data_IF_554399532622
#
_entry.id   IF_554399532622
#
_cell.length_a   1.000
_cell.length_b   1.000
_cell.length_c   1.000
_cell.angle_alpha   90.00
_cell.angle_beta   90.00
_cell.angle_gamma   90.00
#
_symmetry.space_group_name_H-M   'P 1'
#
loop_
_entity.id
_entity.type
_entity.pdbx_description
1 polymer ?
#
# COMPACT_ATOMS: atom_id res chain seq x y z
N UNK A 1 -14.29 -19.10 -3.74
CA UNK A 1 -13.43 -19.18 -2.92
C UNK A 1 -12.97 -17.35 -3.25
N UNK A 2 -11.91 -17.06 -3.99
CA UNK A 2 -10.73 -15.87 -4.07
C UNK A 2 -11.92 -14.92 -4.39
N UNK A 3 -13.02 -15.12 -5.21
CA UNK A 3 -14.03 -13.43 -5.62
C UNK A 3 -15.19 -13.14 -4.73
N UNK A 4 -14.83 -14.20 -3.77
CA UNK A 4 -15.67 -14.20 -2.47
C UNK A 4 -15.03 -13.46 -1.15
N UNK A 5 -14.14 -14.22 -1.10
CA UNK A 5 -12.96 -13.55 -0.25
C UNK A 5 -13.16 -11.90 -0.91
N UNK A 6 -12.62 -11.77 -1.96
CA UNK A 6 -12.89 -10.28 -2.63
C UNK A 6 -13.91 -9.20 -2.14
N UNK A 7 -15.03 -9.99 -2.40
CA UNK A 7 -16.28 -9.49 -2.36
C UNK A 7 -16.17 -9.33 -0.88
N UNK A 8 -16.48 -10.14 -0.16
CA UNK A 8 -15.91 -10.07 1.51
C UNK A 8 -15.19 -8.86 1.76
N UNK A 9 -14.13 -8.78 1.68
CA UNK A 9 -13.27 -7.54 1.81
C UNK A 9 -13.65 -6.22 1.60
N UNK A 10 -14.33 -6.37 0.33
CA UNK A 10 -14.98 -5.16 -0.07
C UNK A 10 -16.43 -4.72 0.75
N UNK A 11 -16.81 -5.28 1.20
CA UNK A 11 -17.80 -5.23 1.98
C UNK A 11 -17.21 -4.77 3.90
N UNK A 12 -16.48 -5.04 4.08
CA UNK A 12 -15.44 -5.20 5.32
C UNK A 12 -14.98 -3.75 5.15
N UNK A 13 -14.30 -3.24 4.41
CA UNK A 13 -13.19 -2.19 3.68
C UNK A 13 -14.18 -0.50 4.38
N UNK A 14 -15.43 -0.67 4.09
CA UNK A 14 -16.32 0.53 4.46
C UNK A 14 -16.54 0.58 6.35
N UNK A 15 -16.67 -0.39 6.75
CA UNK A 15 -16.78 -0.73 8.12
C UNK A 15 -14.98 -0.50 8.73
N UNK A 16 -14.11 -0.74 8.47
CA UNK A 16 -12.51 -0.34 9.04
C UNK A 16 -12.34 0.68 9.14
N UNK A 17 -12.80 1.41 7.76
CA UNK A 17 -12.74 2.94 7.72
C UNK A 17 -13.50 3.97 8.87
N UNK A 18 -14.99 3.24 8.53
CA UNK A 18 -15.64 4.43 9.32
C UNK A 18 -14.57 3.79 10.99
N UNK A 19 -14.58 2.69 11.38
CA UNK A 19 -14.12 2.49 13.06
C UNK A 19 -12.59 3.20 13.30
N UNK A 20 -11.78 3.27 12.31
CA UNK A 20 -11.00 4.08 12.06
C UNK A 20 -10.95 5.49 12.81
N UNK A 21 -11.70 5.98 11.37
CA UNK A 21 -12.54 7.76 11.86
C UNK A 21 -13.10 7.77 13.18
N UNK A 22 -13.40 6.85 13.80
CA UNK A 22 -14.33 6.76 15.16
C UNK A 22 -13.09 6.93 16.09
N UNK A 23 -12.26 5.61 16.41
CA UNK A 23 -11.53 5.81 17.17
C UNK A 23 -10.05 7.55 16.93
N UNK A 24 -9.81 7.84 15.60
CA UNK A 24 -9.61 8.95 15.61
C UNK A 24 -9.78 10.29 16.41
N UNK A 25 -11.05 10.22 16.00
CA UNK A 25 -11.97 11.51 16.70
C UNK A 25 -11.76 11.38 18.31
N UNK A 26 -11.59 10.26 18.81
CA UNK A 26 -11.74 9.94 19.97
C UNK A 26 -10.27 10.30 20.88
N UNK A 27 -9.58 9.83 19.99
CA UNK A 27 -8.09 10.54 20.25
C UNK A 27 -8.10 12.07 20.20
N UNK A 28 -8.26 13.14 19.63
CA UNK A 28 -8.68 14.64 19.50
C UNK A 28 -9.27 14.39 20.95
N UNK A 29 -10.40 14.56 21.33
CA UNK A 29 -11.03 14.41 22.82
C UNK A 29 -10.83 13.70 23.27
N UNK A 30 -9.81 13.05 23.53
CA UNK A 30 -9.46 11.52 24.37
C UNK A 30 -10.11 12.07 25.99
N UNK A 31 -9.93 13.00 26.69
CA UNK A 31 -10.36 13.09 28.01
C UNK A 31 -12.22 13.36 28.27
N UNK A 32 -12.76 13.15 26.92
CA UNK A 32 -14.38 13.81 26.96
C UNK A 32 -14.81 11.93 26.85
N UNK A 33 -13.89 11.08 26.43
CA UNK A 33 -14.18 9.50 26.40
C UNK A 33 -13.76 8.70 27.58
N UNK A 34 -12.62 9.11 27.98
CA UNK A 34 -12.04 8.26 29.25
C UNK A 34 -11.63 8.68 30.30
N UNK A 35 -11.47 8.07 31.27
CA UNK A 35 -11.36 8.53 32.83
C UNK A 35 -9.76 8.78 32.74
N UNK A 36 -8.87 9.53 32.88
CA UNK A 36 -7.37 9.11 33.27
C UNK A 36 -7.42 8.65 34.32
N UNK A 37 -8.03 8.46 35.08
CA UNK A 37 -7.98 7.76 37.07
C UNK A 37 -8.64 6.15 36.74
N UNK A 38 -9.55 6.07 35.81
CA UNK A 38 -9.50 4.41 35.58
C UNK A 38 -8.83 3.56 34.68
N UNK A 39 -7.84 2.77 35.52
CA UNK A 39 -7.41 1.85 34.30
C UNK A 39 -7.46 1.34 33.08
N UNK A 40 -8.82 0.78 33.10
CA UNK A 40 -9.33 -0.10 32.42
C UNK A 40 -10.13 0.63 31.05
N UNK A 41 -9.53 2.01 31.44
CA UNK A 41 -10.41 3.12 30.49
C UNK A 41 -9.43 3.33 30.06
N UNK A 42 -7.94 3.30 30.10
CA UNK A 42 -6.66 3.96 29.87
C UNK A 42 -6.23 2.75 28.90
N UNK A 43 -6.52 1.70 29.48
CA UNK A 43 -6.18 0.35 28.96
C UNK A 43 -6.79 -0.08 27.31
N UNK A 44 -8.19 0.16 26.62
CA UNK A 44 -9.05 0.45 26.18
C UNK A 44 -9.09 1.18 25.28
N UNK A 45 -8.14 2.98 25.92
CA UNK A 45 -7.62 3.76 24.78
C UNK A 45 -6.51 3.14 24.41
N UNK A 46 -5.67 2.59 24.77
CA UNK A 46 -4.19 2.13 24.44
C UNK A 46 -4.45 1.16 23.28
N UNK A 47 -5.58 -0.14 23.86
CA UNK A 47 -6.22 -0.77 22.73
C UNK A 47 -6.45 -0.53 21.42
N UNK A 48 -7.60 0.20 21.49
CA UNK A 48 -8.03 1.71 20.47
C UNK A 48 -6.76 2.05 19.49
N UNK A 49 -6.05 2.63 19.70
CA UNK A 49 -4.63 3.04 18.72
C UNK A 49 -4.32 1.72 18.20
N UNK A 50 -3.77 0.97 18.88
CA UNK A 50 -2.96 -0.58 18.40
C UNK A 50 -4.45 -0.91 17.69
N UNK A 51 -5.45 -0.89 17.80
CA UNK A 51 -5.99 -1.39 16.64
C UNK A 51 -6.37 -0.72 15.82
N UNK A 52 -6.12 0.85 15.75
CA UNK A 52 -6.41 1.81 14.19
C UNK A 52 -5.17 1.46 13.72
N UNK A 53 -4.16 1.45 14.08
CA UNK A 53 -2.57 1.01 13.34
C UNK A 53 -2.46 -0.26 12.55
N UNK A 54 -3.53 -1.06 13.17
CA UNK A 54 -3.44 -2.61 12.39
C UNK A 54 -4.87 -2.43 11.44
N UNK A 55 -5.84 -1.92 11.89
CA UNK A 55 -6.59 -1.65 10.21
C UNK A 55 -6.30 -0.88 9.43
N UNK A 56 -5.40 0.37 9.49
CA UNK A 56 -4.82 1.00 8.28
C UNK A 56 -3.96 0.49 8.12
N UNK A 57 -2.86 -0.69 8.22
CA UNK A 57 -1.90 -1.91 7.62
C UNK A 57 -3.22 -2.60 6.55
N UNK A 58 -4.45 -3.27 6.52
CA UNK A 58 -5.09 -3.87 6.43
C UNK A 58 -6.06 -3.30 5.71
N UNK A 59 -6.10 -1.80 5.57
CA UNK A 59 -6.90 -1.51 4.47
C UNK A 59 -5.92 -1.22 3.29
N UNK A 60 -5.04 -0.49 3.67
CA UNK A 60 -3.78 -0.19 2.31
C UNK A 60 -3.42 -1.61 1.75
N UNK A 61 -3.44 -2.58 2.21
CA UNK A 61 -3.13 -3.84 1.57
C UNK A 61 -4.75 -4.87 0.88
N UNK A 62 -6.00 -4.34 1.20
CA UNK A 62 -7.25 -4.51 0.50
C UNK A 62 -7.43 -3.36 -0.45
N UNK A 63 -7.00 -2.36 -0.37
CA UNK A 63 -7.29 -0.95 -1.03
C UNK A 63 -6.80 -1.70 -2.10
N UNK A 64 -5.20 -2.13 -2.31
CA UNK A 64 -4.48 -2.25 -3.31
C UNK A 64 -5.12 -3.59 -4.01
N UNK A 65 -5.19 -4.46 -3.30
CA UNK A 65 -5.88 -6.24 -3.49
C UNK A 65 -6.96 -5.80 -4.40
N UNK A 66 -8.16 -4.88 -4.13
CA UNK A 66 -9.23 -4.20 -4.98
C UNK A 66 -9.18 -3.48 -5.97
N UNK A 67 -8.26 -2.68 -5.75
CA UNK A 67 -7.65 -1.74 -6.92
C UNK A 67 -7.55 -2.13 -8.40
N UNK A 68 -8.01 -1.56 -9.38
CA UNK A 68 -8.17 -1.56 -11.23
C UNK A 68 -6.40 -1.22 -11.32
N UNK A 69 -6.10 -2.11 -12.14
CA UNK A 69 -4.65 -1.28 -13.14
C UNK A 69 -5.05 -0.22 -14.03
N UNK A 70 -4.37 0.58 -13.43
CA UNK A 70 -4.31 1.50 -14.37
C UNK A 70 -3.27 2.27 -15.71
N UNK A 71 -2.45 0.93 -15.46
CA UNK A 71 -1.57 1.51 -16.56
C UNK A 71 -0.34 -0.31 -16.36
N UNK A 72 -0.17 -0.63 -17.04
CA UNK A 72 0.72 -1.73 -17.32
C UNK A 72 1.99 -1.91 -18.57
N UNK A 73 3.43 -2.20 -18.33
CA UNK A 73 4.05 -2.64 -19.34
C UNK A 73 5.13 -2.56 -18.91
N UNK A 74 6.19 -2.53 -19.78
CA UNK A 74 7.13 -2.38 -19.71
C UNK A 74 8.26 -1.26 -19.45
N UNK A 75 9.15 -1.14 -18.08
CA UNK A 75 9.80 0.02 -17.52
C UNK A 75 10.95 0.79 -18.85
N UNK A 76 11.00 1.72 -19.06
CA UNK A 76 11.72 2.47 -20.32
C UNK A 76 12.41 3.66 -19.10
N UNK A 77 13.83 3.67 -19.46
CA UNK A 77 14.01 5.43 -19.11
C UNK A 77 13.78 6.27 -20.45
N UNK A 78 13.03 7.32 -19.59
CA UNK A 78 13.08 8.28 -20.84
C UNK A 78 13.99 9.56 -21.15
N UNK A 79 13.61 10.44 -22.05
CA UNK A 79 14.63 11.20 -22.23
C UNK A 79 15.26 12.64 -20.82
N UNK A 80 14.76 12.27 -19.95
CA UNK A 80 14.98 13.34 -18.45
C UNK A 80 14.89 12.30 -17.80
N UNK A 81 15.27 11.28 -17.88
CA UNK A 81 15.77 10.20 -16.93
C UNK A 81 15.26 9.97 -15.64
N UNK A 82 13.85 9.81 -16.08
CA UNK A 82 12.45 9.01 -15.55
C UNK A 82 12.55 7.84 -15.76
N UNK A 83 12.32 6.77 -15.20
CA UNK A 83 11.47 5.62 -15.92
C UNK A 83 9.79 5.73 -15.76
N UNK A 84 9.63 5.25 -16.78
CA UNK A 84 8.36 5.18 -17.41
C UNK A 84 7.49 4.09 -17.63
N UNK A 85 6.30 3.48 -18.17
CA UNK A 85 5.44 2.71 -18.25
C UNK A 85 5.67 2.94 -20.10
N UNK A 86 6.34 1.65 -20.85
CA UNK A 86 6.53 2.04 -22.62
C UNK A 86 4.99 2.40 -22.42
N UNK A 87 4.62 3.33 -24.02
CA UNK A 87 3.95 3.63 -24.63
C UNK A 87 2.87 4.25 -23.83
N UNK A 88 2.60 5.16 -23.00
CA UNK A 88 2.21 5.63 -21.67
C UNK A 88 2.96 6.75 -21.11
N UNK A 89 2.07 7.73 -20.49
CA UNK A 89 2.58 9.06 -19.80
C UNK A 89 2.70 8.74 -18.47
N UNK A 90 2.91 7.46 -17.96
CA UNK A 90 2.88 7.29 -16.17
C UNK A 90 4.24 6.88 -16.33
N UNK A 91 5.05 7.66 -15.67
CA UNK A 91 6.32 8.60 -15.14
C UNK A 91 6.42 7.14 -13.35
N UNK A 92 7.73 7.43 -13.02
CA UNK A 92 7.91 7.33 -11.62
C UNK A 92 8.65 8.42 -11.01
N UNK A 93 8.44 8.29 -9.85
CA UNK A 93 9.63 9.11 -9.11
C UNK A 93 9.57 8.57 -7.47
N UNK A 94 10.32 9.61 -6.71
CA UNK A 94 10.77 8.84 -5.27
C UNK A 94 8.93 8.84 -4.80
N UNK A 95 8.75 7.54 -3.92
CA UNK A 95 7.72 7.50 -3.39
C UNK A 95 6.45 6.74 -4.08
N UNK A 96 6.73 7.06 -5.65
CA UNK A 96 5.43 6.54 -6.45
C UNK A 96 5.83 5.07 -6.26
N UNK A 97 3.95 4.44 -6.23
CA UNK A 97 3.89 3.11 -6.02
C UNK A 97 3.71 2.64 -7.30
N UNK A 98 4.51 1.34 -7.61
CA UNK A 98 4.57 0.12 -8.32
C UNK A 98 4.17 -1.14 -8.15
N UNK A 99 4.02 -1.80 -8.82
CA UNK A 99 3.53 -3.57 -9.18
C UNK A 99 4.70 -3.77 -9.89
N UNK A 100 5.50 -4.60 -9.65
CA UNK A 100 6.94 -5.65 -11.02
C UNK A 100 6.55 -6.29 -10.88
N UNK A 101 6.95 -7.18 -11.98
CA UNK A 101 6.72 -8.82 -12.03
C UNK A 101 8.19 -9.46 -11.84
N UNK A 102 8.06 -10.11 -10.60
CA UNK A 102 9.09 -10.72 -10.22
C UNK A 102 9.02 -12.13 -10.01
N UNK A 103 10.49 -13.07 -9.39
CA UNK A 103 9.96 -14.52 -8.98
C UNK A 103 9.14 -14.37 -7.36
N UNK A 104 8.60 -15.19 -7.74
CA UNK A 104 7.78 -15.66 -6.11
C UNK A 104 8.90 -15.75 -4.89
N UNK A 105 8.18 -16.01 -3.89
CA UNK A 105 8.88 -16.11 -2.59
C UNK A 105 9.31 -17.52 -2.49
N UNK A 106 8.59 -18.46 -2.98
CA UNK A 106 8.90 -19.59 -3.27
C UNK A 106 9.75 -20.41 -4.40
N UNK A 107 9.93 -19.58 -5.35
CA UNK A 107 10.96 -19.69 -6.83
C UNK A 107 10.34 -20.43 -7.65
N UNK A 108 9.16 -20.97 -7.48
CA UNK A 108 8.36 -22.00 -8.38
C UNK A 108 7.42 -20.88 -9.64
N UNK A 109 7.36 -19.31 -9.58
CA UNK A 109 6.84 -18.84 -10.48
C UNK A 109 7.24 -17.19 -10.48
N UNK A 110 6.21 -16.41 -11.13
CA UNK A 110 6.68 -15.23 -11.22
C UNK A 110 5.04 -14.33 -10.72
N UNK A 111 5.31 -13.49 -9.79
CA UNK A 111 4.14 -12.86 -9.44
C UNK A 111 4.43 -10.96 -8.91
N UNK A 112 3.06 -10.53 -9.17
CA UNK A 112 3.24 -9.11 -8.65
C UNK A 112 3.47 -8.91 -7.63
N UNK A 113 4.90 -7.96 -7.57
CA UNK A 113 5.09 -7.84 -5.70
C UNK A 113 4.84 -6.21 -6.20
N UNK A 114 4.44 -5.97 -4.77
CA UNK A 114 3.77 -4.07 -4.59
C UNK A 114 5.11 -3.68 -4.08
N UNK A 115 5.03 -2.16 -4.54
CA UNK A 115 6.66 -1.45 -4.01
C UNK A 115 6.48 -0.35 -4.03
N UNK A 116 7.93 0.45 -3.79
CA UNK A 116 7.62 1.83 -4.06
C UNK A 116 8.96 2.08 -4.96
N UNK A 117 8.96 2.93 -5.73
CA UNK A 117 9.94 3.87 -6.57
C UNK A 117 11.12 4.43 -5.23
N UNK A 118 12.38 4.19 -5.18
CA UNK A 118 13.38 5.27 -4.47
C UNK A 118 14.48 5.51 -5.79
N UNK A 119 15.43 7.04 -5.12
CA UNK A 119 16.47 6.86 -5.54
C UNK A 119 17.45 7.59 -4.77
N UNK A 120 18.76 7.19 -5.44
CA UNK A 120 19.80 6.82 -4.59
C UNK A 120 20.99 7.93 -4.73
N UNK A 121 20.85 8.79 -5.22
CA UNK A 121 21.49 9.73 -5.92
C UNK A 121 22.22 9.76 -7.49
N UNK A 122 22.18 8.70 -7.98
CA UNK A 122 22.78 8.03 -9.03
C UNK A 122 21.67 7.47 -9.96
N UNK A 123 20.52 6.73 -9.73
CA UNK A 123 19.59 6.48 -10.21
C UNK A 123 18.27 5.70 -9.53
N UNK A 124 17.11 5.70 -10.22
CA UNK A 124 15.91 5.31 -9.82
C UNK A 124 16.05 3.50 -9.44
N UNK A 125 15.43 3.30 -8.37
CA UNK A 125 15.71 1.92 -7.94
C UNK A 125 14.10 1.21 -7.26
N UNK A 126 14.03 -0.24 -7.31
CA UNK A 126 12.36 -0.87 -6.47
C UNK A 126 13.32 -0.40 -4.92
N UNK A 127 12.35 -0.75 -4.11
CA UNK A 127 12.76 -0.31 -2.94
C UNK A 127 13.05 -2.17 -2.28
N UNK A 128 12.33 -2.66 -2.72
CA UNK A 128 11.77 -4.70 -2.57
C UNK A 128 13.05 -5.29 -2.92
N UNK A 129 13.68 -4.77 -4.36
CA UNK A 129 15.10 -5.47 -4.81
C UNK A 129 15.42 -3.72 -5.36
N UNK A 130 16.50 -3.79 -4.67
CA UNK A 130 16.91 -2.63 -5.06
C UNK A 130 18.44 -2.82 -5.94
N UNK A 131 18.74 -3.87 -6.44
CA UNK A 131 19.58 -4.56 -7.45
C UNK A 131 19.07 -4.76 -8.70
N UNK A 132 17.76 -5.02 -8.72
CA UNK A 132 16.96 -5.20 -10.26
C UNK A 132 16.90 -3.84 -10.95
N UNK A 133 17.88 -4.42 -12.27
CA UNK A 133 17.61 -2.69 -13.09
C UNK A 133 15.96 -2.64 -13.41
N UNK A 134 16.03 -1.48 -12.91
CA UNK A 134 14.62 -0.64 -14.01
C UNK A 134 14.30 -0.81 -15.12
N UNK A 135 14.86 -0.71 -16.05
CA UNK A 135 14.83 -0.62 -17.17
C UNK A 135 14.31 -2.59 -18.11
N UNK A 136 13.23 -2.71 -18.75
CA UNK A 136 13.04 -3.91 -19.51
C UNK A 136 12.75 -4.26 -18.62
N UNK A 137 11.65 -4.51 -17.86
CA UNK A 137 11.18 -4.81 -16.10
C UNK A 137 9.77 -4.61 -16.41
N UNK A 138 8.74 -5.80 -16.25
CA UNK A 138 7.00 -5.30 -16.98
C UNK A 138 6.71 -4.96 -15.01
N UNK A 139 6.46 -3.57 -15.48
CA UNK A 139 5.98 -2.83 -14.50
C UNK A 139 4.27 -2.70 -14.46
N UNK A 140 3.61 -2.38 -13.57
CA UNK A 140 1.93 -1.75 -13.56
C UNK A 140 1.51 -0.76 -12.02
N UNK A 141 0.72 0.00 -12.16
CA UNK A 141 0.35 0.91 -11.56
C UNK A 141 -1.26 0.22 -11.26
N UNK A 142 -1.76 0.44 -9.97
CA UNK A 142 -3.39 0.94 -9.91
C UNK A 142 -3.83 1.81 -8.85
N UNK A 143 -5.08 1.89 -8.86
CA UNK A 143 -5.73 3.38 -8.36
C UNK A 143 -5.87 3.38 -7.31
N UNK A 144 -5.00 3.46 -5.92
CA UNK A 144 -5.20 3.53 -4.79
C UNK A 144 -4.95 4.49 -4.01
#
# INVERSE_FOLDING_TARGET
>A
MKNEIKKELSNLLPQMEKITIMISKAKDSWTDHFDPNDPDDMYLRTMFYRISDKLDDVLQIAQRAAAEVLAEGTLIKNSVGRYQIASTDVYFTTGSSIEYLGQNAYGDGAEWISSRVEHNGEDYYIAADPKLKMSGIKARIKNV
#
